data_IF_798639304378
#
_entry.id   IF_798639304378
#
_cell.length_a   1.000
_cell.length_b   1.000
_cell.length_c   1.000
_cell.angle_alpha   90.00
_cell.angle_beta   90.00
_cell.angle_gamma   90.00
#
_symmetry.space_group_name_H-M   'P 1'
#
loop_
_entity.id
_entity.type
_entity.pdbx_description
1 polymer ?
#
# COMPACT_ATOMS: atom_id res chain seq x y z
N UNK A 1 15.83 15.14 6.03
CA UNK A 1 16.78 14.06 5.06
C UNK A 1 15.85 14.06 3.82
N UNK A 2 16.12 14.03 2.86
CA UNK A 2 14.64 14.60 1.93
C UNK A 2 15.58 12.92 0.87
N UNK A 3 15.24 11.56 0.09
CA UNK A 3 15.53 11.13 -0.47
C UNK A 3 14.71 10.13 0.07
N UNK A 4 13.49 9.17 -0.94
CA UNK A 4 13.74 8.72 -2.22
C UNK A 4 12.03 8.66 -2.07
N UNK A 5 11.21 9.52 -2.62
CA UNK A 5 9.74 9.07 -3.19
C UNK A 5 9.60 8.74 -4.67
N UNK A 6 10.90 8.81 -4.90
CA UNK A 6 11.01 7.87 -6.15
C UNK A 6 11.23 6.27 -6.29
N UNK A 7 10.32 5.55 -6.96
CA UNK A 7 10.80 4.00 -7.72
C UNK A 7 10.42 3.37 -6.11
N UNK A 8 8.76 3.27 -5.60
CA UNK A 8 8.12 2.30 -5.74
C UNK A 8 6.83 2.25 -6.08
N UNK A 9 6.81 1.27 -7.42
CA UNK A 9 5.79 0.78 -8.21
C UNK A 9 4.77 -0.41 -7.78
N UNK A 10 3.57 -0.62 -8.17
CA UNK A 10 2.79 -2.05 -7.77
C UNK A 10 3.72 -3.14 -7.52
N UNK A 11 4.57 -3.62 -8.26
CA UNK A 11 5.20 -4.78 -8.76
C UNK A 11 6.78 -4.42 -7.47
N UNK A 12 7.18 -3.37 -7.06
CA UNK A 12 8.18 -3.44 -5.64
C UNK A 12 7.57 -3.24 -4.93
N UNK A 13 6.58 -2.73 -4.76
CA UNK A 13 5.29 -2.93 -3.64
C UNK A 13 5.00 -4.58 -3.11
N UNK A 14 5.05 -5.12 -4.08
CA UNK A 14 3.92 -6.17 -3.86
C UNK A 14 5.44 -7.07 -3.40
N UNK A 15 6.52 -7.26 -4.19
CA UNK A 15 7.86 -8.28 -3.78
C UNK A 15 8.19 -7.70 -2.60
N UNK A 16 8.10 -6.51 -1.71
CA UNK A 16 8.27 -6.12 -0.60
C UNK A 16 7.54 -6.65 0.71
N UNK A 17 6.35 -6.37 -0.22
CA UNK A 17 4.99 -7.13 1.28
C UNK A 17 5.16 -8.95 0.85
N UNK A 18 5.96 -9.64 -0.11
CA UNK A 18 6.36 -11.14 -0.13
C UNK A 18 7.42 -11.39 0.38
N UNK A 19 8.56 -10.29 0.75
CA UNK A 19 9.65 -10.46 1.79
C UNK A 19 9.67 -11.72 2.57
N UNK A 20 10.44 -12.70 2.80
CA UNK A 20 10.51 -13.42 4.63
C UNK A 20 10.84 -12.61 5.32
N UNK A 21 11.31 -11.34 5.03
CA UNK A 21 11.60 -10.65 6.71
C UNK A 21 10.81 -9.83 6.72
N UNK A 22 10.36 -9.46 8.19
CA UNK A 22 9.13 -8.49 8.51
C UNK A 22 9.60 -7.29 8.15
N UNK A 23 10.80 -5.85 7.79
CA UNK A 23 11.22 -4.85 7.84
C UNK A 23 10.88 -4.41 6.65
N UNK A 24 11.13 -4.84 5.45
CA UNK A 24 10.65 -4.80 4.61
C UNK A 24 9.01 -4.84 4.13
N UNK A 25 8.47 -5.79 4.27
CA UNK A 25 6.85 -6.13 4.71
C UNK A 25 6.15 -4.61 5.64
N UNK A 26 6.68 -4.14 6.48
CA UNK A 26 6.68 -3.18 7.35
C UNK A 26 6.43 -1.90 6.77
N UNK A 27 7.76 -1.40 6.15
CA UNK A 27 7.92 -0.39 5.56
C UNK A 27 7.19 -0.19 4.12
N UNK A 28 6.52 -1.75 3.66
CA UNK A 28 6.12 -1.09 2.16
C UNK A 28 4.61 -0.86 2.72
N UNK A 29 3.95 -1.28 3.86
CA UNK A 29 2.79 -0.92 4.24
C UNK A 29 2.66 0.20 4.52
N UNK A 30 3.57 0.82 5.24
CA UNK A 30 4.27 2.63 5.77
C UNK A 30 3.68 3.43 4.46
N UNK A 31 4.26 2.77 3.45
CA UNK A 31 4.47 3.81 2.38
C UNK A 31 2.91 4.33 1.51
N UNK A 32 1.96 3.30 2.06
CA UNK A 32 0.58 3.63 1.63
C UNK A 32 -0.36 4.26 2.62
N UNK A 33 0.04 4.99 3.47
CA UNK A 33 -0.23 5.25 4.64
C UNK A 33 0.64 6.79 3.95
N UNK A 34 1.56 6.84 3.36
CA UNK A 34 2.20 8.67 3.00
C UNK A 34 1.89 8.91 1.92
N UNK A 35 0.56 8.01 1.16
CA UNK A 35 0.12 8.63 0.10
C UNK A 35 -0.57 10.12 0.35
N UNK A 36 -0.02 11.35 -0.26
CA UNK A 36 -1.14 12.57 0.56
C UNK A 36 -1.83 12.81 -0.55
N UNK A 37 -3.32 13.22 -0.19
CA UNK A 37 -4.40 13.59 -0.37
C UNK A 37 -4.19 14.92 -1.07
N UNK A 38 -4.09 15.25 -2.53
CA UNK A 38 -4.29 16.64 -3.01
C UNK A 38 -5.29 17.62 -2.62
N UNK A 39 -5.27 18.62 -2.40
CA UNK A 39 -5.82 19.89 -2.25
C UNK A 39 -7.31 19.62 -3.35
N UNK A 40 -8.71 19.51 -2.79
CA UNK A 40 -9.48 19.57 -4.00
C UNK A 40 -9.63 17.67 -4.33
N UNK A 41 -9.32 17.20 -3.50
CA UNK A 41 -9.36 15.43 -4.15
C UNK A 41 -11.09 15.54 -4.56
N UNK A 42 -11.27 14.45 -5.45
CA UNK A 42 -13.02 14.22 -5.50
C UNK A 42 -13.53 13.18 -4.13
N UNK A 43 -14.74 13.36 -3.70
CA UNK A 43 -15.03 12.85 -2.70
C UNK A 43 -14.40 10.91 -2.66
N UNK A 44 -14.48 10.39 -3.83
CA UNK A 44 -14.52 8.80 -4.14
C UNK A 44 -12.99 8.96 -4.04
N UNK A 45 -12.08 9.70 -4.42
CA UNK A 45 -10.19 9.74 -4.11
C UNK A 45 -10.10 9.48 -2.49
N UNK A 46 -11.11 10.62 -1.27
CA UNK A 46 -10.83 10.39 -0.53
C UNK A 46 -11.60 9.66 0.47
N UNK A 47 -12.58 9.12 -0.12
CA UNK A 47 -13.20 7.72 0.46
C UNK A 47 -12.39 6.31 0.15
N UNK A 48 -11.36 6.19 -0.57
CA UNK A 48 -10.46 5.43 -1.27
C UNK A 48 -9.13 5.28 -0.14
N UNK A 49 -8.79 6.61 0.16
CA UNK A 49 -7.32 7.41 0.80
C UNK A 49 -8.18 6.52 2.27
N UNK A 50 -9.03 6.90 2.60
CA UNK A 50 -9.86 6.34 3.92
C UNK A 50 -9.88 4.66 4.42
N UNK A 51 -10.37 4.23 3.01
CA UNK A 51 -10.05 2.56 2.94
C UNK A 51 -8.85 2.25 3.06
N UNK A 52 -7.77 2.82 2.30
CA UNK A 52 -6.21 2.41 2.81
C UNK A 52 -5.85 2.56 3.69
N UNK A 53 -6.23 3.76 4.07
CA UNK A 53 -5.87 4.03 5.29
C UNK A 53 -6.31 3.36 6.98
N UNK A 54 -7.61 2.47 6.73
CA UNK A 54 -8.26 1.33 7.95
C UNK A 54 -7.70 0.10 7.08
N UNK A 55 -7.34 0.03 5.95
CA UNK A 55 -6.58 -1.32 5.57
C UNK A 55 -4.78 -1.15 6.07
N UNK A 56 -4.27 -0.05 6.08
CA UNK A 56 -2.97 -0.35 6.76
C UNK A 56 -2.78 -0.49 8.59
N UNK A 57 -4.19 0.36 9.37
CA UNK A 57 -4.16 0.80 10.65
C UNK A 57 -4.68 -0.69 11.15
N UNK A 58 -4.99 -1.59 10.57
CA UNK A 58 -5.00 -3.59 11.02
C UNK A 58 -3.76 -4.29 10.73
N UNK A 59 -2.49 -3.66 10.01
CA UNK A 59 -1.28 -3.93 9.87
C UNK A 59 -1.25 -5.63 9.07
N UNK A 60 0.19 -6.26 9.38
CA UNK A 60 0.70 -7.39 8.35
C UNK A 60 -0.33 -8.48 9.02
N UNK A 61 -0.98 -9.34 8.55
CA UNK A 61 -1.22 -10.50 8.46
C UNK A 61 -0.56 -11.55 9.51
N UNK A 62 -0.17 -12.22 10.37
CA UNK A 62 0.65 -13.47 10.78
C UNK A 62 0.38 -14.74 10.05
N UNK A 63 -0.01 -14.62 8.62
CA UNK A 63 -0.01 -15.84 7.90
C UNK A 63 1.78 -15.85 7.10
N UNK A 64 1.46 -16.67 6.62
CA UNK A 64 2.65 -17.33 5.57
C UNK A 64 2.65 -16.87 4.46
N UNK A 65 3.88 -16.03 3.67
CA UNK A 65 3.95 -15.52 2.10
C UNK A 65 3.46 -16.41 1.26
N UNK A 66 3.19 -18.07 1.38
CA UNK A 66 2.25 -18.64 0.85
C UNK A 66 0.91 -19.20 0.83
N UNK A 67 0.38 -18.72 2.05
CA UNK A 67 -1.17 -18.53 2.77
C UNK A 67 -1.96 -17.65 1.50
N UNK A 68 -2.72 -18.63 0.88
CA UNK A 68 -3.82 -17.67 0.19
C UNK A 68 -4.58 -16.52 0.68
N UNK A 69 -4.90 -16.88 1.91
CA UNK A 69 -5.39 -15.27 2.80
C UNK A 69 -4.27 -14.01 2.82
N UNK A 70 -2.99 -14.38 2.55
CA UNK A 70 -1.77 -13.80 2.73
C UNK A 70 -1.85 -13.11 1.26
N UNK A 71 -1.48 -13.88 0.18
CA UNK A 71 -1.51 -13.49 -1.11
C UNK A 71 -2.70 -12.82 -1.47
N UNK A 72 -3.77 -12.90 -1.28
CA UNK A 72 -4.98 -12.23 -1.03
C UNK A 72 -5.29 -10.60 -0.78
N UNK A 73 -4.37 -10.50 0.50
CA UNK A 73 -4.15 -9.39 0.95
C UNK A 73 -3.41 -8.26 0.75
N UNK A 74 -1.95 -8.79 -0.04
CA UNK A 74 -1.21 -8.69 -0.79
C UNK A 74 -1.60 -7.64 -1.84
N UNK A 75 -2.25 -8.31 -2.85
CA UNK A 75 -2.96 -8.35 -3.69
C UNK A 75 -4.03 -6.65 -3.72
N UNK A 76 -5.03 -7.24 -2.61
CA UNK A 76 -5.58 -5.71 -2.25
C UNK A 76 -4.60 -4.67 -1.68
N UNK A 77 -3.83 -4.88 -1.01
CA UNK A 77 -2.37 -3.28 -0.67
C UNK A 77 -1.92 -2.90 -1.98
N UNK A 78 -1.62 -3.97 -3.16
CA UNK A 78 -1.24 -3.58 -4.50
C UNK A 78 -2.55 -2.75 -5.38
N UNK A 79 -3.73 -3.11 -4.60
CA UNK A 79 -4.86 -2.26 -5.53
C UNK A 79 -5.24 -1.22 -5.32
N UNK A 80 -4.62 -0.78 -3.50
CA UNK A 80 -5.16 0.23 -3.21
C UNK A 80 -3.96 1.45 -3.56
N UNK A 81 -2.81 1.16 -3.83
CA UNK A 81 -1.33 1.48 -4.29
C UNK A 81 -1.78 2.21 -5.65
N UNK A 82 -1.88 1.41 -6.34
CA UNK A 82 -2.65 1.49 -8.35
C UNK A 82 -3.59 2.61 -8.05
N UNK A 83 -4.41 2.05 -7.79
CA UNK A 83 -5.80 3.37 -7.51
C UNK A 83 -5.49 4.57 -6.97
N UNK A 84 -4.41 4.84 -5.88
CA UNK A 84 -4.21 6.25 -5.42
C UNK A 84 -3.04 6.82 -6.26
N UNK A 85 -2.28 6.03 -6.93
CA UNK A 85 -1.08 6.28 -7.81
C UNK A 85 -1.72 6.88 -8.83
N UNK A 86 -2.61 6.28 -9.56
CA UNK A 86 -3.45 6.78 -10.84
C UNK A 86 -4.05 8.03 -10.30
N UNK A 87 -3.60 9.50 -10.46
CA UNK A 87 -3.49 10.91 -10.64
C UNK A 87 -5.22 10.64 -11.52
N UNK A 88 -6.26 10.89 -10.78
CA UNK A 88 -7.39 10.93 -12.34
C UNK A 88 -7.40 12.08 -12.89
N UNK A 89 -7.04 11.18 -14.17
CA UNK A 89 -7.40 11.93 -15.74
C UNK A 89 -8.78 13.06 -15.76
#
# INVERSE_FOLDING_TARGET
MSSSSAVMDASTLRERLMAPEPMPRFTALHALEEIELEQGASPARVALAQAAAKFVERGIPFYSTQDPHYCAWVSKAVSYWERLQHRGQ
#
